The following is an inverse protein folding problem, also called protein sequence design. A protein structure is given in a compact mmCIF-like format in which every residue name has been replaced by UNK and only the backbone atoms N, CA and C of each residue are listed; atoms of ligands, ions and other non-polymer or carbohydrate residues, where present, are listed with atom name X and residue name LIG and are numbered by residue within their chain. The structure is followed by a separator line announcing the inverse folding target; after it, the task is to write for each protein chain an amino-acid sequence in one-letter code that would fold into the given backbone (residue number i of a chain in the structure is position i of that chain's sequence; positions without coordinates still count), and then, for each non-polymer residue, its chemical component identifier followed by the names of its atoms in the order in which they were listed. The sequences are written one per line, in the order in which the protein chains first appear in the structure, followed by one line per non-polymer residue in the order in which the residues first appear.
data_IF_672793624811
#
_entry.id   IF_672793624811
#
_cell.length_a   1.000
_cell.length_b   1.000
_cell.length_c   1.000
_cell.angle_alpha   90.00
_cell.angle_beta   90.00
_cell.angle_gamma   90.00
#
_symmetry.space_group_name_H-M   'P 1'
#
loop_
_entity.id
_entity.type
_entity.pdbx_description
1 polymer ?
#
# COMPACT_ATOMS: atom_id res chain seq x y z
N UNK A 1 -10.43 9.39 47.77
CA UNK A 1 -11.68 10.18 46.37
C UNK A 1 -10.93 10.44 45.51
N UNK A 2 -10.52 9.04 44.54
CA UNK A 2 -9.02 9.06 43.94
C UNK A 2 -9.46 8.34 42.41
N UNK A 3 -10.25 8.87 41.53
CA UNK A 3 -10.49 7.76 40.07
C UNK A 3 -10.57 8.73 39.10
N UNK A 4 -9.15 9.58 38.69
CA UNK A 4 -8.71 10.25 37.35
C UNK A 4 -7.49 10.57 37.57
N UNK A 5 -7.35 9.53 36.24
CA UNK A 5 -6.11 9.23 35.57
C UNK A 5 -5.99 8.22 34.17
N UNK A 6 -6.10 7.31 34.30
CA UNK A 6 -6.36 5.93 33.32
C UNK A 6 -7.21 6.60 31.94
N UNK A 7 -8.17 7.64 32.03
CA UNK A 7 -8.84 8.04 30.61
C UNK A 7 -7.32 8.52 29.39
N UNK A 8 -6.94 9.93 30.29
CA UNK A 8 -6.11 10.96 29.36
C UNK A 8 -4.62 10.42 28.51
N UNK A 9 -4.31 9.02 29.10
CA UNK A 9 -2.91 8.49 28.59
C UNK A 9 -3.12 7.93 27.28
N UNK A 10 -4.72 6.98 27.80
CA UNK A 10 -5.32 5.98 26.39
C UNK A 10 -5.40 6.95 25.33
N UNK A 11 -6.26 8.28 25.28
CA UNK A 11 -6.63 8.83 24.48
C UNK A 11 -5.41 9.32 23.87
N UNK A 12 -4.05 9.76 24.54
CA UNK A 12 -3.38 10.50 23.78
C UNK A 12 -2.22 9.56 22.83
N UNK A 13 -2.36 8.25 23.70
CA UNK A 13 -1.73 7.11 22.87
C UNK A 13 -2.32 7.14 21.53
N UNK A 14 -3.61 7.03 21.04
CA UNK A 14 -4.35 6.65 19.95
C UNK A 14 -4.00 7.82 19.28
N UNK A 15 -3.90 9.04 19.52
CA UNK A 15 -3.67 10.30 18.62
C UNK A 15 -2.36 10.03 17.97
N UNK A 16 -1.45 9.61 18.97
CA UNK A 16 0.14 10.02 18.48
C UNK A 16 0.44 8.08 17.37
N UNK A 17 -0.28 7.32 17.45
CA UNK A 17 -0.43 6.64 16.84
C UNK A 17 -0.91 6.69 15.46
N UNK A 18 -2.06 7.68 15.37
CA UNK A 18 -2.83 7.71 14.07
C UNK A 18 -1.81 8.91 13.58
N UNK A 19 -1.21 10.03 14.15
CA UNK A 19 -0.32 11.07 13.87
C UNK A 19 0.89 10.43 12.88
N UNK A 20 1.07 8.85 13.13
CA UNK A 20 2.23 8.23 12.74
C UNK A 20 1.79 7.27 11.47
N UNK A 21 0.92 7.36 11.44
CA UNK A 21 -0.04 5.95 10.06
C UNK A 21 0.41 6.43 8.89
N UNK A 22 0.04 7.96 8.27
CA UNK A 22 0.60 8.34 7.23
C UNK A 22 1.83 8.23 6.91
N UNK A 23 2.73 8.57 7.92
CA UNK A 23 4.40 8.17 7.53
C UNK A 23 4.62 6.77 7.63
N UNK A 24 4.28 5.94 8.25
CA UNK A 24 4.09 4.75 8.11
C UNK A 24 3.98 3.79 6.51
N UNK A 25 2.31 4.53 6.46
CA UNK A 25 1.44 4.08 4.78
C UNK A 25 3.13 4.68 3.52
N UNK A 26 3.22 5.90 3.82
CA UNK A 26 4.63 6.72 2.85
C UNK A 26 5.67 5.53 2.97
N UNK A 27 6.11 5.31 3.64
CA UNK A 27 7.84 4.81 3.82
C UNK A 27 7.30 3.11 2.71
N UNK A 28 6.16 2.43 3.76
CA UNK A 28 5.97 1.27 3.21
C UNK A 28 5.97 1.21 1.80
N UNK A 29 4.88 2.31 0.66
CA UNK A 29 4.55 2.78 -0.34
C UNK A 29 5.97 3.04 -1.07
N UNK A 30 7.32 3.74 -0.59
CA UNK A 30 8.16 3.71 -0.95
C UNK A 30 9.06 2.70 -1.36
N UNK A 31 9.26 1.44 -0.17
CA UNK A 31 9.65 0.47 -0.34
C UNK A 31 8.91 -0.47 -1.47
N UNK A 32 7.57 -0.56 -1.69
CA UNK A 32 7.59 -1.15 -2.45
C UNK A 32 7.35 -0.57 -3.88
N UNK A 33 7.47 0.49 -4.13
CA UNK A 33 8.16 1.16 -5.55
C UNK A 33 9.36 1.07 -5.70
N UNK A 34 10.22 0.77 -5.08
CA UNK A 34 11.07 -0.02 -5.44
C UNK A 34 11.52 -1.38 -5.67
N UNK A 35 10.77 -1.94 -5.45
CA UNK A 35 10.53 -3.24 -5.42
C UNK A 35 10.14 -3.44 -6.46
N UNK A 36 8.88 -2.87 -7.23
CA UNK A 36 8.68 -2.88 -8.61
C UNK A 36 9.62 -2.91 -9.48
N UNK A 37 10.47 -1.55 -8.92
CA UNK A 37 11.31 -1.60 -10.15
C UNK A 37 12.91 -2.38 -10.09
N UNK A 38 12.97 -3.11 -8.56
CA UNK A 38 14.12 -3.93 -8.71
C UNK A 38 13.28 -5.68 -9.51
N UNK A 39 12.16 -5.52 -9.36
CA UNK A 39 11.56 -6.72 -10.68
C UNK A 39 10.86 -6.73 -12.18
N UNK A 40 10.82 -5.14 -12.41
CA UNK A 40 10.79 -4.91 -13.55
C UNK A 40 12.05 -5.37 -14.37
N UNK A 41 13.35 -5.65 -14.73
CA UNK A 41 13.85 -5.71 -15.53
C UNK A 41 13.78 -7.52 -16.08
N UNK A 42 13.89 -8.38 -14.48
CA UNK A 42 13.13 -9.91 -15.12
C UNK A 42 12.23 -9.51 -15.96
N UNK A 43 11.20 -8.95 -15.49
CA UNK A 43 9.65 -9.24 -16.50
C UNK A 43 9.70 -8.52 -17.67
N UNK A 44 10.39 -7.59 -17.90
CA UNK A 44 11.01 -6.69 -18.95
C UNK A 44 11.50 -7.70 -20.60
N UNK A 45 12.69 -8.92 -20.00
CA UNK A 45 13.00 -9.96 -19.88
C UNK A 45 12.00 -10.69 -21.24
N UNK A 46 10.99 -11.08 -20.20
CA UNK A 46 9.94 -11.69 -20.37
C UNK A 46 9.14 -11.39 -21.45
N UNK A 47 8.39 -9.99 -20.90
CA UNK A 47 7.31 -9.39 -22.22
C UNK A 47 7.12 -7.60 -21.15
N UNK A 48 7.31 -6.83 -22.57
CA UNK A 48 7.35 -5.32 -22.55
C UNK A 48 6.12 -4.76 -21.51
N UNK A 49 4.74 -5.15 -21.89
CA UNK A 49 3.42 -5.16 -20.97
C UNK A 49 3.70 -5.05 -19.45
N UNK A 50 4.72 -6.52 -18.83
CA UNK A 50 5.15 -6.35 -17.59
C UNK A 50 5.88 -5.47 -16.95
N UNK A 51 6.79 -5.47 -18.09
CA UNK A 51 7.85 -3.95 -17.09
C UNK A 51 6.85 -2.71 -17.57
N UNK A 52 6.16 -2.61 -18.70
CA UNK A 52 5.29 -1.17 -18.34
C UNK A 52 4.14 -1.03 -17.17
N UNK A 53 3.76 -1.80 -16.50
CA UNK A 53 3.03 -2.31 -15.44
C UNK A 53 3.68 -1.96 -14.26
N UNK A 54 5.06 -3.02 -13.97
CA UNK A 54 5.60 -2.61 -12.90
C UNK A 54 6.24 -1.07 -12.76
N UNK A 55 6.81 -0.61 -13.75
CA UNK A 55 7.08 0.92 -13.95
C UNK A 55 6.09 1.74 -13.67
N UNK A 56 4.69 1.58 -14.51
CA UNK A 56 3.54 2.63 -13.55
C UNK A 56 3.11 2.34 -12.25
N UNK A 57 3.24 1.37 -11.96
CA UNK A 57 2.83 1.21 -10.49
C UNK A 57 4.43 1.52 -9.79
N UNK A 58 5.42 0.55 -9.46
CA UNK A 58 6.61 1.67 -9.18
C UNK A 58 6.65 3.47 -9.18
N UNK A 59 6.30 3.87 -10.24
CA UNK A 59 6.27 5.52 -10.35
C UNK A 59 5.03 5.73 -9.43
N UNK A 60 3.93 5.13 -9.26
CA UNK A 60 2.49 5.59 -8.78
C UNK A 60 2.82 5.53 -6.92
N UNK A 61 3.50 4.40 -6.64
CA UNK A 61 3.89 4.80 -5.51
C UNK A 61 4.75 5.31 -4.53
N UNK A 62 5.97 6.01 -5.25
CA UNK A 62 6.93 7.02 -5.08
C UNK A 62 6.09 8.35 -4.96
N UNK A 63 4.80 8.48 -5.83
CA UNK A 63 4.12 9.85 -6.28
C UNK A 63 3.18 9.71 -4.67
N UNK A 64 2.92 8.72 -4.99
CA UNK A 64 1.79 8.85 -3.81
C UNK A 64 2.20 8.82 -2.75
N UNK A 65 3.55 8.60 -2.48
CA UNK A 65 3.98 8.71 -0.88
C UNK A 65 4.52 9.81 -0.95
N UNK A 66 4.93 10.47 -2.13
CA UNK A 66 4.95 12.40 -1.39
C UNK A 66 3.63 12.81 -1.72
N UNK A 67 2.75 12.30 -2.10
CA UNK A 67 1.30 13.18 -1.87
C UNK A 67 0.85 13.09 -0.62
N UNK A 68 0.98 12.16 -0.13
CA UNK A 68 0.49 11.96 1.20
C UNK A 68 1.05 12.84 1.90
N UNK A 69 2.42 13.47 1.85
CA UNK A 69 2.60 14.86 2.79
C UNK A 69 2.06 15.99 2.64
N UNK A 70 0.97 16.08 1.53
CA UNK A 70 0.57 17.84 0.68
C UNK A 70 -0.20 17.95 1.49
N UNK A 71 -1.39 17.26 2.48
CA UNK A 71 -2.16 17.21 2.64
C UNK A 71 -3.55 16.18 3.18
N UNK A 72 -4.44 16.02 4.21
CA UNK A 72 -5.16 14.73 3.82
C UNK A 72 -6.22 14.97 3.16
N UNK A 73 -5.62 15.11 1.81
CA UNK A 73 -6.54 14.54 0.87
C UNK A 73 -7.55 13.13 0.82
N UNK A 74 -8.55 12.95 1.81
CA UNK A 74 -9.16 11.76 1.78
C UNK A 74 -9.30 10.86 0.12
N UNK A 75 -9.27 11.52 -0.64
CA UNK A 75 -9.22 11.00 -1.70
C UNK A 75 -7.88 10.46 -2.42
N UNK A 76 -6.88 11.23 -2.34
CA UNK A 76 -5.54 11.01 -3.08
C UNK A 76 -5.36 9.34 -1.73
N UNK A 77 -5.51 9.48 -0.55
CA UNK A 77 -5.39 8.54 0.40
C UNK A 77 -6.29 7.01 -0.17
N UNK A 78 -7.75 7.45 -0.56
CA UNK A 78 -8.52 6.11 -0.81
C UNK A 78 -7.91 5.58 -2.58
N UNK A 79 -7.56 6.29 -3.26
CA UNK A 79 -6.71 5.75 -4.55
C UNK A 79 -5.38 4.96 -4.32
N UNK A 80 -4.71 5.49 -3.14
CA UNK A 80 -3.19 4.59 -2.90
C UNK A 80 -3.74 3.40 -2.68
N UNK A 81 -5.10 3.04 -1.57
CA UNK A 81 -5.57 2.14 -1.08
C UNK A 81 -6.30 1.30 -2.02
N UNK A 82 -7.30 1.89 -2.88
CA UNK A 82 -7.25 1.39 -4.10
C UNK A 82 -6.27 0.47 -5.50
N UNK A 83 -5.43 1.20 -5.49
CA UNK A 83 -4.47 0.94 -6.56
C UNK A 83 -3.65 0.05 -5.52
N UNK A 84 -3.27 -0.32 -4.75
CA UNK A 84 -2.57 -1.53 -3.82
C UNK A 84 -3.24 -2.40 -3.57
N UNK A 85 -4.50 -2.50 -3.49
CA UNK A 85 -5.63 -3.57 -3.03
C UNK A 85 -6.01 -4.61 -4.66
N UNK A 86 -5.63 -3.73 -5.63
CA UNK A 86 -5.80 -4.35 -7.36
C UNK A 86 -4.18 -4.63 -7.34
N UNK A 87 -3.18 -4.43 -7.18
CA UNK A 87 -1.52 -4.95 -7.64
C UNK A 87 -2.05 -6.54 -6.58
N UNK A 88 -1.99 -6.08 -5.28
CA UNK A 88 -2.36 -7.44 -4.04
C UNK A 88 -2.98 -8.74 -4.95
N UNK A 89 -4.33 -8.34 -5.48
CA UNK A 89 -5.57 -8.86 -6.10
C UNK A 89 -4.91 -10.11 -7.20
N UNK A 90 -4.44 -8.66 -8.06
CA UNK A 90 -3.70 -9.28 -9.74
C UNK A 90 -2.18 -9.91 -9.11
N UNK A 91 -1.68 -10.13 -7.91
CA UNK A 91 -0.34 -10.96 -7.54
C UNK A 91 -1.27 -12.21 -7.26
N UNK A 92 -1.93 -12.52 -6.28
CA UNK A 92 -2.59 -13.67 -5.83
C UNK A 92 -3.76 -14.31 -6.85
N UNK A 93 -3.87 -13.44 -8.10
CA UNK A 93 -4.51 -14.01 -9.55
C UNK A 93 -2.98 -14.89 -10.29
N UNK A 94 -1.97 -14.12 -10.63
CA UNK A 94 -0.78 -14.79 -11.42
C UNK A 94 -0.07 -15.49 -10.70
N UNK A 95 -0.56 -15.79 -8.74
CA UNK A 95 0.43 -17.06 -8.08
C UNK A 95 -0.99 -17.93 -8.04
N UNK A 96 -2.23 -18.04 -8.54
CA UNK A 96 -2.79 -19.27 -8.39
C UNK A 96 -3.63 -19.38 -9.42
N UNK A 97 -3.76 -18.69 -10.71
CA UNK A 97 -4.81 -19.29 -11.68
C UNK A 97 -3.67 -18.74 -12.88
N UNK A 98 -2.63 -18.31 -12.69
CA UNK A 98 -1.96 -17.22 -13.99
C UNK A 98 -2.63 -16.09 -14.26
N UNK A 99 -2.20 -15.67 -15.44
CA UNK A 99 -2.69 -14.58 -16.57
C UNK A 99 -3.08 -15.35 -17.36
N UNK A 100 -4.17 -14.27 -18.04
CA UNK A 100 -5.18 -15.41 -18.72
C UNK A 100 -4.20 -14.87 -20.36
N UNK A 101 -4.10 -13.40 -20.30
CA UNK A 101 -3.11 -13.27 -21.29
C UNK A 101 -1.41 -13.00 -21.32
N UNK A 102 -0.47 -13.21 -21.83
CA UNK A 102 1.14 -13.30 -21.65
C UNK A 102 1.52 -14.27 -22.35
N UNK A 103 2.91 -14.47 -22.03
CA UNK A 103 3.96 -15.16 -22.59
C UNK A 103 3.37 -16.80 -22.26
N UNK A 104 3.25 -16.85 -21.11
CA UNK A 104 2.94 -17.89 -20.67
C UNK A 104 1.21 -18.02 -19.76
N UNK A 105 -0.10 -18.17 -20.63
CA UNK A 105 -1.27 -18.06 -20.20
C UNK A 105 -1.88 -18.90 -19.34
N UNK A 106 -2.93 -18.45 -18.46
CA UNK A 106 -3.02 -19.54 -17.27
C UNK A 106 -2.30 -20.62 -16.60
N UNK A 107 -0.53 -20.61 -16.90
CA UNK A 107 0.48 -20.73 -15.77
C UNK A 107 0.52 -20.03 -14.56
N UNK A 108 0.30 -20.63 -13.37
CA UNK A 108 0.71 -19.80 -11.89
C UNK A 108 1.97 -19.43 -12.41
N UNK A 109 2.55 -18.60 -12.01
CA UNK A 109 3.86 -17.93 -11.80
C UNK A 109 4.05 -18.65 -10.21
N UNK A 110 6.26 -18.49 -10.05
CA UNK A 110 6.34 -19.05 -8.41
C UNK A 110 6.13 -17.71 -8.17
N UNK A 111 6.15 -18.07 -6.35
CA UNK A 111 6.23 -16.85 -5.55
C UNK A 111 8.01 -16.77 -5.12
N UNK A 112 7.97 -15.73 -5.39
CA UNK A 112 9.19 -14.85 -4.94
C UNK A 112 9.76 -14.42 -4.05
N UNK A 113 10.82 -14.05 -3.40
CA UNK A 113 10.95 -13.42 -2.47
C UNK A 113 10.84 -11.74 -2.49
N UNK A 114 10.74 -11.38 -3.01
CA UNK A 114 10.36 -9.82 -3.42
C UNK A 114 9.05 -9.73 -3.72
N UNK A 115 8.27 -10.47 -4.38
CA UNK A 115 6.61 -10.68 -3.88
C UNK A 115 6.02 -10.64 -2.66
N UNK A 116 6.86 -11.31 -1.66
CA UNK A 116 6.36 -10.99 -0.70
C UNK A 116 6.38 -9.71 0.20
N UNK A 117 7.65 -9.35 -0.04
CA UNK A 117 8.34 -7.99 0.71
C UNK A 117 7.62 -6.79 0.12
N UNK A 118 7.04 -6.90 -1.23
CA UNK A 118 5.80 -6.05 -2.09
C UNK A 118 4.77 -6.19 -1.63
N UNK A 119 4.16 -7.53 -1.11
CA UNK A 119 3.00 -7.63 -0.75
C UNK A 119 2.65 -7.29 0.90
N UNK A 120 3.73 -7.26 1.14
CA UNK A 120 3.49 -6.95 2.94
C UNK A 120 3.76 -5.37 3.13
N UNK A 121 4.82 -4.93 2.31
CA UNK A 121 4.45 -3.32 2.11
C UNK A 121 3.19 -2.68 1.68
N UNK A 122 3.04 -2.95 0.33
CA UNK A 122 1.21 -2.84 -0.21
C UNK A 122 0.65 -3.20 0.92
N UNK A 123 0.83 -4.13 1.81
CA UNK A 123 -0.73 -4.17 2.91
C UNK A 123 -0.88 -3.30 4.01
N UNK A 124 0.85 -3.35 4.64
CA UNK A 124 1.18 -2.10 5.80
C UNK A 124 0.44 -1.16 5.23
N UNK A 125 0.72 -0.70 3.87
CA UNK A 125 0.22 1.15 3.17
C UNK A 125 -1.31 0.92 3.61
N UNK A 126 -1.68 -0.15 2.80
CA UNK A 126 -3.26 -0.36 3.19
C UNK A 126 -4.08 -0.33 4.34
N UNK A 127 -3.20 -0.22 5.13
CA UNK A 127 -3.96 -0.97 6.84
C UNK A 127 -3.76 0.54 7.36
N UNK A 128 -2.44 0.63 7.35
CA UNK A 128 -1.94 2.22 7.73
C UNK A 128 -3.06 3.84 7.95
N UNK A 129 -2.78 3.56 5.86
CA UNK A 129 -4.05 4.41 5.64
C UNK A 129 -5.18 4.62 5.64
N UNK A 130 -6.18 3.10 6.57
CA UNK A 130 -7.57 2.59 6.87
C UNK A 130 -7.43 3.53 8.08
N UNK A 131 -6.35 2.78 8.54
CA UNK A 131 -6.60 2.93 10.27
C UNK A 131 -6.53 4.73 10.55
N UNK A 132 -6.06 5.69 9.73
CA UNK A 132 -5.67 7.20 9.45
C UNK A 132 -6.95 7.43 9.40
N UNK A 133 -7.56 6.98 8.66
CA UNK A 133 -9.19 7.55 7.94
C UNK A 133 -10.35 7.61 8.86
N UNK A 134 -10.28 6.14 9.67
CA UNK A 134 -10.86 5.23 10.98
C UNK A 134 -11.04 6.43 11.82
N UNK A 135 -10.38 6.97 12.25
CA UNK A 135 -10.27 8.32 13.30
C UNK A 135 -10.79 9.55 12.28
N UNK A 136 -10.58 10.04 11.11
CA UNK A 136 -11.27 11.23 10.82
C UNK A 136 -12.75 11.66 10.73
N UNK A 137 -13.68 10.30 10.65
CA UNK A 137 -15.05 10.52 10.96
C UNK A 137 -15.76 11.13 12.15
N UNK A 138 -15.21 11.09 12.82
CA UNK A 138 -15.58 11.84 14.47
C UNK A 138 -15.51 13.51 14.69
N UNK A 139 -15.21 14.32 13.88
CA UNK A 139 -15.10 15.80 13.58
C UNK A 139 -17.09 16.27 13.13
N UNK A 140 -17.34 15.33 12.70
CA UNK A 140 -18.92 16.03 11.65
C UNK A 140 -19.75 15.63 12.45
N UNK A 141 -20.00 16.64 13.58
CA UNK A 141 -21.31 16.30 14.26
C UNK A 141 -21.39 17.46 15.41
N UNK A 142 -21.64 18.74 14.64
CA UNK A 142 -22.26 19.61 15.82
C UNK A 142 -23.83 19.52 16.48
#
# INVERSE_FOLDING_TARGET
MTTTSTQTTTAGNVRMRRSAALPVAATASVLAGFIHYIVMPEHLAEWWVYAAFFTAIGMFELIWAALVFTGRNRQVLLVGVLVNVAVLALWVVTRTTGLPIGPEPGTPEAVGIWDLVSCAAETVTVLAVLYSLLGSKRTHHD
#
